data_IF_092201674318
#
_entry.id   IF_092201674318
#
_cell.length_a   1.000
_cell.length_b   1.000
_cell.length_c   1.000
_cell.angle_alpha   90.00
_cell.angle_beta   90.00
_cell.angle_gamma   90.00
#
_symmetry.space_group_name_H-M   'P 1'
#
loop_
_entity.id
_entity.type
_entity.pdbx_description
1 polymer ?
#
# COMPACT_ATOMS: atom_id res chain seq x y z
N UNK A 1 10.20 -2.50 15.48
CA UNK A 1 8.63 -2.03 16.13
C UNK A 1 7.87 -3.26 16.34
N UNK A 2 6.79 -4.21 15.96
CA UNK A 2 5.62 -4.26 16.50
C UNK A 2 6.66 -5.76 17.21
N UNK A 3 7.35 -6.51 16.19
CA UNK A 3 7.73 -7.65 16.68
C UNK A 3 8.68 -7.66 18.26
N UNK A 4 9.47 -6.54 17.90
CA UNK A 4 10.88 -6.39 19.16
C UNK A 4 10.19 -5.53 20.17
N UNK A 5 9.22 -4.66 20.00
CA UNK A 5 8.21 -4.50 21.47
C UNK A 5 7.80 -5.54 22.13
N UNK A 6 7.52 -6.86 21.22
CA UNK A 6 7.14 -7.69 21.69
C UNK A 6 8.30 -9.04 22.37
N UNK A 7 9.01 -8.85 21.82
CA UNK A 7 10.19 -9.76 22.42
C UNK A 7 10.63 -8.66 23.92
N UNK A 8 10.58 -7.02 23.71
CA UNK A 8 10.89 -6.12 25.05
C UNK A 8 10.00 -6.85 25.93
N UNK A 9 8.45 -7.69 25.92
CA UNK A 9 7.55 -7.88 26.72
C UNK A 9 6.09 -6.70 27.21
N UNK A 10 6.29 -5.85 25.74
CA UNK A 10 5.51 -4.63 25.81
C UNK A 10 3.46 -5.96 25.85
N UNK A 11 3.01 -5.55 26.40
CA UNK A 11 1.97 -6.29 26.45
C UNK A 11 1.00 -6.14 25.06
N UNK A 12 0.61 -4.58 24.68
CA UNK A 12 0.37 -4.43 23.68
C UNK A 12 1.18 -4.97 22.05
N UNK A 13 1.86 -5.01 22.41
CA UNK A 13 2.89 -5.38 20.83
C UNK A 13 3.07 -6.92 20.80
N UNK A 14 2.71 -7.60 22.42
CA UNK A 14 2.57 -8.91 22.26
C UNK A 14 1.38 -9.30 21.58
N UNK A 15 0.11 -8.85 22.01
CA UNK A 15 -1.54 -8.90 21.56
C UNK A 15 -1.04 -8.72 20.33
N UNK A 16 -0.29 -7.28 19.75
CA UNK A 16 -0.69 -6.97 17.82
C UNK A 16 0.57 -8.17 17.03
N UNK A 17 1.51 -8.58 18.03
CA UNK A 17 2.01 -9.63 17.30
C UNK A 17 1.48 -11.24 17.31
N UNK A 18 0.14 -11.39 17.96
CA UNK A 18 -0.65 -12.17 17.96
C UNK A 18 -1.13 -12.28 16.83
N UNK A 19 -1.96 -10.82 16.46
CA UNK A 19 -2.24 -10.20 15.05
C UNK A 19 -1.57 -11.31 13.58
N UNK A 20 -0.70 -10.64 14.41
CA UNK A 20 0.23 -10.71 12.83
C UNK A 20 0.67 -12.13 12.46
N UNK A 21 1.13 -12.84 13.53
CA UNK A 21 1.18 -14.36 13.44
C UNK A 21 -0.21 -15.03 12.73
N UNK A 22 -1.34 -14.74 13.16
CA UNK A 22 -2.14 -15.34 12.43
C UNK A 22 -2.82 -14.92 11.02
N UNK A 23 -1.86 -14.23 11.00
CA UNK A 23 -1.97 -13.46 9.29
C UNK A 23 -2.99 -12.60 9.21
N UNK A 24 -3.59 -11.71 10.22
CA UNK A 24 -4.81 -10.66 10.39
C UNK A 24 -3.84 -9.28 10.30
N UNK A 25 -4.58 -8.39 10.09
CA UNK A 25 -4.56 -7.07 10.07
C UNK A 25 -4.26 -6.18 12.21
N UNK A 26 -3.69 -5.94 12.20
CA UNK A 26 -3.63 -5.49 13.94
C UNK A 26 -4.42 -4.04 14.08
N UNK A 27 -5.53 -3.91 14.85
CA UNK A 27 -6.26 -3.19 15.04
C UNK A 27 -5.38 -1.54 14.80
N UNK A 28 -6.42 -0.47 14.66
CA UNK A 28 -5.78 0.60 14.79
C UNK A 28 -5.04 1.19 15.41
N UNK A 29 -6.12 1.38 16.72
CA UNK A 29 -5.91 1.37 18.01
C UNK A 29 -4.59 1.13 19.20
N UNK A 30 -5.06 -0.24 18.80
CA UNK A 30 -3.52 -1.10 19.18
C UNK A 30 -2.00 -0.61 18.49
N UNK A 31 -2.40 -0.69 17.20
CA UNK A 31 -0.91 0.03 16.84
C UNK A 31 -0.44 1.37 17.07
N UNK A 32 -1.16 2.35 17.43
CA UNK A 32 -1.00 3.77 18.14
C UNK A 32 -0.74 3.38 19.47
N UNK A 33 -0.96 2.68 19.79
CA UNK A 33 -0.58 2.66 21.43
C UNK A 33 0.87 1.51 21.20
N UNK A 34 1.24 0.83 20.53
CA UNK A 34 2.64 0.27 19.99
C UNK A 34 3.61 1.41 19.99
N UNK A 35 2.87 2.31 19.08
CA UNK A 35 3.37 3.18 18.48
C UNK A 35 4.12 4.45 19.28
N UNK A 36 2.41 4.86 20.01
CA UNK A 36 3.16 5.91 21.77
C UNK A 36 4.13 5.34 23.03
N UNK A 37 4.29 4.04 22.89
CA UNK A 37 5.12 3.39 23.76
C UNK A 37 6.54 3.68 23.27
N UNK A 38 6.73 3.26 21.77
CA UNK A 38 7.95 3.14 21.21
C UNK A 38 7.98 4.41 20.90
N UNK A 39 7.62 5.60 20.69
CA UNK A 39 8.29 7.01 20.24
C UNK A 39 8.62 7.25 21.48
N UNK A 40 8.28 6.94 22.58
CA UNK A 40 8.59 7.47 23.94
C UNK A 40 9.86 7.39 24.67
N UNK A 41 10.45 6.28 23.91
CA UNK A 41 11.87 5.92 24.53
C UNK A 41 13.25 6.40 23.95
N UNK A 42 14.37 6.71 25.21
CA UNK A 42 15.42 7.51 24.74
C UNK A 42 15.85 7.49 23.69
N UNK A 43 15.89 6.30 23.16
CA UNK A 43 16.83 5.99 22.09
C UNK A 43 16.73 6.70 20.43
N UNK A 44 15.10 7.30 21.00
CA UNK A 44 13.96 7.66 19.68
C UNK A 44 14.40 9.32 19.65
N UNK A 45 15.09 10.06 20.65
CA UNK A 45 15.77 11.32 20.70
C UNK A 45 15.94 11.93 19.67
N UNK A 46 16.66 11.23 18.85
CA UNK A 46 17.11 12.12 17.75
C UNK A 46 16.00 11.87 16.51
N UNK A 47 15.19 11.57 16.84
CA UNK A 47 14.14 11.20 15.45
C UNK A 47 13.34 10.07 15.14
N UNK A 48 12.40 9.85 14.22
CA UNK A 48 11.86 8.84 14.25
C UNK A 48 11.66 8.56 12.51
N UNK A 49 11.33 7.54 11.77
CA UNK A 49 11.26 7.49 10.34
C UNK A 49 10.08 6.22 10.02
N UNK A 50 8.88 6.85 10.11
CA UNK A 50 7.34 5.55 9.81
C UNK A 50 7.55 5.31 8.58
N UNK A 51 7.36 4.28 8.25
CA UNK A 51 7.27 3.35 7.18
C UNK A 51 6.50 2.55 7.56
N UNK A 52 5.80 2.58 5.97
CA UNK A 52 3.99 1.69 6.12
C UNK A 52 3.20 2.31 6.78
N UNK A 53 3.46 3.47 7.65
CA UNK A 53 2.17 3.89 8.72
C UNK A 53 2.11 5.19 9.12
N UNK A 54 0.65 5.80 8.82
CA UNK A 54 -0.45 5.72 8.64
C UNK A 54 -1.11 5.16 7.43
N UNK A 55 -2.03 5.01 7.08
CA UNK A 55 -2.38 3.99 5.49
C UNK A 55 -3.74 4.64 5.64
N UNK A 56 -4.53 5.04 6.61
CA UNK A 56 -5.99 5.91 6.21
C UNK A 56 -5.75 7.02 7.03
N UNK A 57 -6.79 8.22 6.53
CA UNK A 57 -7.07 9.31 7.29
C UNK A 57 -6.92 9.21 8.80
N UNK A 58 -7.96 8.02 9.51
CA UNK A 58 -7.92 8.11 10.78
C UNK A 58 -6.71 7.61 11.56
N UNK A 59 -6.34 6.64 11.07
CA UNK A 59 -4.58 6.65 11.40
C UNK A 59 -3.64 7.62 11.44
N UNK A 60 -3.63 8.75 10.29
CA UNK A 60 -2.94 9.86 10.61
C UNK A 60 -3.46 10.65 11.74
N UNK A 61 -4.64 11.11 12.24
CA UNK A 61 -5.07 12.08 12.84
C UNK A 61 -4.78 11.26 14.54
N UNK A 62 -4.65 9.63 14.72
CA UNK A 62 -4.63 9.09 16.03
C UNK A 62 -2.96 9.33 16.06
N UNK A 63 -2.38 9.04 14.97
CA UNK A 63 -1.09 9.53 14.68
C UNK A 63 -0.91 11.14 15.11
N UNK A 64 -1.00 12.10 15.10
CA UNK A 64 -1.42 13.61 15.12
C UNK A 64 -1.52 13.58 16.98
N UNK A 65 -2.76 12.51 17.27
CA UNK A 65 -3.00 13.05 18.63
C UNK A 65 -1.90 12.31 19.65
N UNK A 66 -0.88 11.39 19.09
CA UNK A 66 -0.07 10.84 20.19
C UNK A 66 1.25 11.36 20.00
N UNK A 67 1.27 11.87 18.87
CA UNK A 67 2.21 13.34 18.70
C UNK A 67 2.40 14.43 19.26
N UNK A 68 1.52 14.62 19.63
CA UNK A 68 1.05 16.01 20.23
C UNK A 68 1.66 15.67 21.76
N UNK A 69 0.55 14.48 22.03
CA UNK A 69 0.77 14.30 23.57
C UNK A 69 2.24 14.02 23.67
N UNK A 70 3.10 13.42 22.83
CA UNK A 70 4.83 13.39 23.22
C UNK A 70 5.60 15.18 22.92
N UNK A 71 4.92 15.52 22.14
CA UNK A 71 5.36 17.01 21.64
C UNK A 71 6.44 16.77 20.63
N UNK A 72 6.27 16.16 19.75
CA UNK A 72 7.05 15.59 18.65
C UNK A 72 6.13 15.62 17.25
N UNK A 73 6.17 16.77 16.62
CA UNK A 73 5.51 16.75 15.67
C UNK A 73 5.99 15.84 14.43
N UNK A 74 5.09 15.67 13.18
CA UNK A 74 6.01 15.20 12.19
C UNK A 74 6.30 16.29 11.50
N UNK A 75 7.45 16.61 11.11
CA UNK A 75 8.40 17.52 10.22
C UNK A 75 8.12 17.22 8.71
N UNK A 76 8.48 16.04 7.81
CA UNK A 76 7.69 15.76 6.71
C UNK A 76 7.08 14.45 6.47
N UNK A 77 6.56 14.28 5.21
CA UNK A 77 6.02 13.28 5.07
C UNK A 77 6.12 12.53 3.37
N UNK A 78 7.19 11.90 2.99
CA UNK A 78 7.64 11.55 1.74
C UNK A 78 6.81 10.36 1.40
N UNK A 79 5.80 10.93 -0.26
CA UNK A 79 5.58 10.08 -0.82
C UNK A 79 6.09 10.04 -2.39
N UNK A 80 6.48 8.19 -2.47
CA UNK A 80 7.48 7.81 -3.74
C UNK A 80 6.09 8.04 -4.99
N UNK A 81 5.77 8.79 -5.84
CA UNK A 81 5.28 8.75 -7.25
C UNK A 81 5.97 8.13 -8.49
N UNK A 82 4.92 7.79 -8.85
CA UNK A 82 5.15 7.41 -10.54
C UNK A 82 3.94 6.42 -11.16
N UNK A 83 4.31 5.67 -12.05
CA UNK A 83 3.29 5.11 -12.96
C UNK A 83 3.00 3.69 -12.14
N UNK A 84 2.03 3.34 -12.03
CA UNK A 84 1.26 1.94 -11.84
C UNK A 84 1.78 1.04 -12.27
N UNK A 85 2.36 0.63 -13.96
CA UNK A 85 2.72 -0.26 -14.48
C UNK A 85 4.48 -0.42 -14.26
N UNK A 86 4.99 0.78 -14.21
CA UNK A 86 6.08 0.29 -13.59
C UNK A 86 6.30 0.23 -11.83
N UNK A 87 5.32 0.32 -11.20
CA UNK A 87 5.39 -0.76 -9.51
C UNK A 87 5.04 -2.01 -10.41
N UNK A 88 4.59 -2.19 -10.88
CA UNK A 88 3.77 -3.23 -10.95
C UNK A 88 4.88 -4.39 -11.56
N UNK A 89 5.65 -3.46 -12.64
CA UNK A 89 7.30 -4.29 -13.26
C UNK A 89 8.02 -5.04 -11.97
N UNK A 90 8.27 -3.63 -11.38
CA UNK A 90 8.98 -3.68 -10.14
C UNK A 90 8.73 -4.64 -9.31
N UNK A 91 7.27 -5.16 -8.76
CA UNK A 91 6.71 -6.35 -7.46
C UNK A 91 6.82 -7.59 -8.18
N UNK A 92 6.32 -7.33 -9.53
CA UNK A 92 6.45 -9.10 -10.44
C UNK A 92 7.56 -9.15 -10.48
N UNK A 93 8.69 -8.85 -10.62
CA UNK A 93 10.08 -9.09 -11.10
C UNK A 93 10.84 -8.83 -9.52
N UNK A 94 10.21 -8.79 -8.42
CA UNK A 94 10.79 -8.97 -6.99
C UNK A 94 11.36 -10.54 -6.79
N UNK A 95 12.40 -10.79 -6.25
CA UNK A 95 13.23 -11.57 -5.97
C UNK A 95 13.83 -11.69 -4.99
N UNK A 96 13.76 -12.75 -3.76
CA UNK A 96 14.58 -12.89 -2.25
C UNK A 96 14.61 -13.86 -1.84
N UNK A 97 15.96 -13.99 -1.44
CA UNK A 97 16.78 -14.66 -0.96
C UNK A 97 16.24 -15.35 0.59
N UNK A 98 16.19 -16.99 0.32
CA UNK A 98 15.23 -16.75 1.83
C UNK A 98 15.80 -16.83 2.97
N UNK A 99 17.66 -17.23 2.78
CA UNK A 99 18.42 -17.07 3.73
C UNK A 99 19.06 -15.88 3.97
N UNK A 100 19.27 -14.89 3.68
CA UNK A 100 19.98 -13.81 4.05
C UNK A 100 19.23 -12.04 3.72
N UNK A 101 17.75 -12.58 3.19
CA UNK A 101 17.31 -11.35 2.50
C UNK A 101 17.12 -10.31 1.55
N UNK A 102 18.47 -10.52 0.85
CA UNK A 102 18.77 -10.43 -0.05
C UNK A 102 17.78 -10.17 -1.22
N UNK A 103 17.60 -8.64 -1.48
CA UNK A 103 16.13 -8.52 -2.44
C UNK A 103 16.84 -8.63 -4.24
N UNK A 104 16.56 -9.11 -5.19
CA UNK A 104 16.53 -8.92 -6.48
C UNK A 104 15.68 -8.54 -7.22
N UNK A 105 15.70 -7.82 -8.77
CA UNK A 105 14.62 -8.04 -9.28
C UNK A 105 15.24 -8.34 -10.71
N UNK A 106 14.31 -9.23 -11.23
CA UNK A 106 14.78 -9.19 -12.63
C UNK A 106 15.13 -8.70 -13.88
N UNK A 107 14.19 -7.55 -13.66
CA UNK A 107 14.59 -6.72 -15.24
C UNK A 107 15.66 -6.05 -14.78
N UNK A 108 15.93 -5.06 -13.77
CA UNK A 108 16.80 -3.83 -13.10
C UNK A 108 17.98 -4.62 -12.63
N UNK A 109 18.03 -5.76 -11.71
CA UNK A 109 19.26 -6.17 -10.32
C UNK A 109 18.67 -7.72 -10.38
N UNK A 110 18.96 -8.60 -11.37
CA UNK A 110 19.14 -9.99 -11.58
C UNK A 110 20.21 -10.67 -10.66
N UNK A 111 20.00 -11.82 -10.39
CA UNK A 111 20.96 -12.82 -9.42
C UNK A 111 22.21 -13.00 -10.85
N UNK A 112 23.18 -12.95 -10.27
CA UNK A 112 24.30 -13.72 -11.25
C UNK A 112 24.01 -14.97 -12.15
N UNK A 113 23.35 -15.87 -11.61
CA UNK A 113 22.79 -16.98 -11.91
C UNK A 113 21.17 -17.53 -10.81
N UNK A 114 20.32 -17.81 -12.16
CA UNK A 114 19.39 -17.59 -11.48
C UNK A 114 18.87 -18.68 -10.69
N UNK A 115 18.23 -18.22 -9.33
CA UNK A 115 17.50 -18.89 -8.63
C UNK A 115 18.68 -19.19 -7.22
N UNK A 116 19.83 -18.17 -7.49
CA UNK A 116 20.84 -18.52 -6.71
C UNK A 116 21.36 -16.81 -5.82
N UNK A 117 21.66 -16.70 -4.54
CA UNK A 117 22.18 -15.56 -4.42
C UNK A 117 23.34 -15.51 -4.19
N UNK A 118 23.72 -13.96 -4.69
CA UNK A 118 25.35 -13.58 -5.05
C UNK A 118 25.80 -13.47 -3.54
N UNK A 119 25.73 -12.67 -2.96
CA UNK A 119 26.20 -12.51 -1.35
C UNK A 119 25.87 -14.08 -0.48
N UNK A 120 25.44 -14.99 -0.83
CA UNK A 120 25.34 -16.08 -0.10
C UNK A 120 25.19 -17.59 -0.12
N UNK A 121 24.72 -17.75 -2.00
CA UNK A 121 24.93 -19.14 -2.32
C UNK A 121 23.42 -19.20 -2.39
N UNK A 122 22.59 -18.74 -1.02
CA UNK A 122 20.68 -19.56 -0.97
C UNK A 122 20.24 -19.18 -1.87
N UNK A 123 19.16 -20.20 -2.17
CA UNK A 123 17.99 -19.71 -3.10
C UNK A 123 17.21 -18.41 -2.93
N UNK A 124 16.87 -18.28 -4.43
CA UNK A 124 16.57 -16.76 -4.46
C UNK A 124 14.72 -17.10 -5.55
N UNK A 125 14.31 -16.74 -4.71
CA UNK A 125 12.65 -16.88 -5.32
C UNK A 125 11.99 -15.92 -5.48
N UNK A 126 10.54 -16.11 -5.76
CA UNK A 126 9.35 -15.36 -5.68
C UNK A 126 8.58 -15.39 -4.65
N UNK A 127 8.12 -13.90 -3.81
CA UNK A 127 7.52 -14.11 -2.28
C UNK A 127 6.29 -14.45 -3.08
N UNK A 128 5.26 -15.17 -2.41
CA UNK A 128 4.12 -15.95 -2.32
C UNK A 128 2.80 -14.91 -2.70
N UNK A 129 3.02 -13.65 -2.21
CA UNK A 129 2.01 -12.51 -2.61
C UNK A 129 2.35 -11.52 -3.88
N UNK A 130 3.42 -11.80 -4.21
CA UNK A 130 3.63 -11.04 -5.73
C UNK A 130 2.83 -11.65 -6.38
N UNK A 131 1.86 -11.80 -6.87
CA UNK A 131 1.44 -12.62 -7.94
C UNK A 131 0.55 -11.21 -8.64
N UNK A 132 0.23 -11.32 -9.64
CA UNK A 132 -0.65 -10.32 -10.53
C UNK A 132 -1.74 -9.89 -9.93
N UNK A 133 -2.56 -10.46 -9.67
CA UNK A 133 -3.52 -10.45 -9.19
C UNK A 133 -3.99 -10.04 -7.65
N UNK A 134 -3.22 -10.78 -6.76
CA UNK A 134 -2.60 -10.04 -5.73
C UNK A 134 -2.00 -8.28 -5.71
N UNK A 135 -1.01 -8.38 -6.64
CA UNK A 135 -0.34 -6.86 -6.87
C UNK A 135 -1.45 -5.33 -7.29
N UNK A 136 -1.92 -6.13 -8.14
CA UNK A 136 -3.39 -4.83 -8.73
C UNK A 136 -4.02 -4.57 -7.73
N UNK A 137 -5.15 -5.27 -7.01
CA UNK A 137 -5.55 -5.46 -5.81
C UNK A 137 -5.20 -5.25 -4.80
N UNK A 138 -3.53 -5.12 -4.11
CA UNK A 138 -2.84 -4.08 -3.47
C UNK A 138 -2.57 -2.53 -3.94
N UNK A 139 -2.31 -2.63 -5.22
CA UNK A 139 -2.52 -1.33 -5.78
C UNK A 139 -4.02 -0.70 -5.42
N UNK A 140 -4.76 -1.11 -6.18
CA UNK A 140 -6.60 -0.41 -6.22
C UNK A 140 -6.70 -0.30 -4.62
N UNK A 141 -6.57 -0.91 -3.94
CA UNK A 141 -6.49 -0.80 -2.24
C UNK A 141 -5.67 0.75 -2.00
N UNK A 142 -4.92 0.30 -2.49
CA UNK A 142 -3.68 1.54 -1.89
C UNK A 142 -3.98 3.04 -2.67
N UNK A 143 -4.81 2.93 -3.90
CA UNK A 143 -4.82 3.73 -4.48
C UNK A 143 -6.91 4.76 -3.83
N UNK A 144 -7.54 3.80 -3.59
CA UNK A 144 -8.37 4.60 -3.00
C UNK A 144 -8.48 5.05 -1.39
N UNK A 145 -7.09 4.52 -0.62
CA UNK A 145 -7.44 4.84 0.89
C UNK A 145 -6.12 5.90 0.85
N UNK A 146 -5.31 5.67 -0.08
CA UNK A 146 -4.07 6.72 -0.46
C UNK A 146 -4.62 8.31 -0.34
N UNK A 147 -5.47 8.24 -1.32
CA UNK A 147 -6.16 9.60 -1.99
C UNK A 147 -6.42 10.82 -0.63
N UNK A 148 -7.18 10.29 -0.20
CA UNK A 148 -7.65 10.91 1.61
C UNK A 148 -6.45 11.25 2.53
N UNK A 149 -5.36 10.50 2.58
CA UNK A 149 -4.28 10.73 3.39
C UNK A 149 -3.42 11.55 2.74
N UNK A 150 -3.13 11.48 1.74
CA UNK A 150 -2.16 12.46 0.76
C UNK A 150 -2.67 13.78 0.83
N UNK A 151 -4.05 14.03 0.31
CA UNK A 151 -4.74 15.46 0.75
C UNK A 151 -4.44 15.89 1.99
N UNK A 152 -4.97 15.10 3.32
CA UNK A 152 -4.90 15.29 4.38
C UNK A 152 -3.28 15.86 4.67
N UNK A 153 -2.45 15.33 4.11
CA UNK A 153 -0.67 15.84 4.19
C UNK A 153 -0.65 16.99 3.74
N UNK A 154 -1.24 17.10 2.37
CA UNK A 154 -0.96 18.34 1.65
C UNK A 154 -1.83 19.44 2.20
N UNK A 155 -2.67 19.46 2.65
CA UNK A 155 -3.05 20.59 3.41
C UNK A 155 -2.40 21.38 4.57
N UNK A 156 -2.28 20.14 5.67
CA UNK A 156 -0.89 20.13 6.40
C UNK A 156 0.19 20.92 5.93
N UNK A 157 0.89 21.08 4.64
CA UNK A 157 1.79 21.53 4.46
C UNK A 157 3.24 20.97 4.38
N UNK A 158 3.25 19.35 4.90
CA UNK A 158 4.03 18.49 5.03
C UNK A 158 4.32 18.07 4.05
N UNK A 159 3.77 17.71 3.10
CA UNK A 159 3.45 16.50 2.22
C UNK A 159 4.51 17.00 0.80
N UNK A 160 5.76 16.05 0.53
CA UNK A 160 6.66 16.18 -0.31
C UNK A 160 6.62 15.08 -1.57
N UNK A 161 6.10 15.21 -2.24
CA UNK A 161 6.37 14.21 -3.52
C UNK A 161 7.90 13.85 -4.43
N UNK A 162 8.04 12.39 -4.54
CA UNK A 162 9.70 11.89 -5.22
C UNK A 162 9.32 11.15 -6.40
N UNK A 163 9.76 11.49 -7.36
CA UNK A 163 9.89 11.01 -8.65
C UNK A 163 10.86 9.23 -8.14
N UNK A 164 9.74 8.48 -8.28
CA UNK A 164 10.44 6.99 -8.12
C UNK A 164 10.53 6.11 -8.97
N UNK A 165 10.19 6.57 -10.49
CA UNK A 165 10.81 5.99 -11.72
C UNK A 165 12.46 6.07 -11.97
N UNK A 166 13.06 7.01 -11.56
CA UNK A 166 14.50 6.94 -11.50
C UNK A 166 14.82 6.25 -10.84
N UNK A 167 16.69 6.03 -11.17
CA UNK A 167 17.46 5.06 -11.18
C UNK A 167 17.76 5.35 -9.24
N UNK A 168 17.73 4.17 -8.18
CA UNK A 168 17.70 4.02 -6.70
C UNK A 168 18.77 5.26 -6.20
N UNK A 169 19.77 5.87 -6.65
CA UNK A 169 20.31 6.78 -6.32
C UNK A 169 20.08 7.73 -6.50
N UNK A 170 19.58 7.36 -7.35
CA UNK A 170 18.59 9.59 -7.71
C UNK A 170 17.32 9.91 -7.14
N UNK A 171 16.62 9.04 -6.72
CA UNK A 171 15.96 8.98 -5.61
C UNK A 171 16.23 8.83 -4.25
N UNK A 172 17.10 8.43 -3.99
CA UNK A 172 18.09 8.17 -2.83
C UNK A 172 18.46 10.00 -2.28
N UNK A 173 19.04 10.70 -3.24
CA UNK A 173 19.66 11.95 -3.39
C UNK A 173 18.36 12.76 -3.11
N UNK A 174 17.08 12.24 -3.61
CA UNK A 174 15.80 13.38 -3.51
C UNK A 174 15.41 13.38 -2.10
N UNK A 175 14.99 12.17 -1.46
CA UNK A 175 15.06 11.91 -0.39
C UNK A 175 15.69 12.73 0.52
N UNK A 176 16.76 12.76 0.76
CA UNK A 176 18.05 13.34 1.40
C UNK A 176 17.61 14.77 1.17
N UNK A 177 17.52 15.92 -0.45
CA UNK A 177 17.36 17.13 -0.56
C UNK A 177 16.29 17.31 -0.17
N UNK A 178 14.81 16.35 0.01
CA UNK A 178 14.09 16.60 0.89
C UNK A 178 14.16 16.86 2.59
N UNK A 179 14.80 16.16 3.04
CA UNK A 179 14.84 15.67 4.15
C UNK A 179 15.92 17.02 4.88
N UNK A 180 17.07 17.71 4.11
CA UNK A 180 17.77 18.48 4.49
C UNK A 180 17.02 20.00 4.00
N UNK A 181 16.29 19.64 3.00
CA UNK A 181 15.75 21.64 2.94
C UNK A 181 14.54 21.32 4.12
N UNK A 182 13.87 20.78 4.73
CA UNK A 182 12.63 20.86 5.84
C UNK A 182 12.99 21.37 7.26
N UNK A 183 13.17 22.42 7.43
CA UNK A 183 13.46 22.89 9.00
C UNK A 183 13.03 22.23 9.78
N UNK A 184 13.46 21.42 10.90
CA UNK A 184 12.95 20.69 11.93
C UNK A 184 11.56 21.57 12.78
N UNK A 185 10.43 21.03 12.81
CA UNK A 185 9.32 21.11 13.21
C UNK A 185 9.93 21.87 14.87
N UNK A 186 9.26 23.06 15.34
CA UNK A 186 10.01 23.79 16.31
C UNK A 186 9.12 22.30 17.78
N UNK A 187 9.92 21.73 18.10
CA UNK A 187 9.68 21.39 19.61
C UNK A 187 9.37 21.91 20.45
N UNK A 188 7.87 21.97 20.76
CA UNK A 188 6.65 22.15 21.98
C UNK A 188 7.44 21.89 23.43
N UNK A 189 8.06 22.64 24.40
CA UNK A 189 8.43 22.22 25.33
C UNK A 189 7.64 21.60 26.35
N UNK A 190 7.49 20.11 26.89
CA UNK A 190 6.58 19.82 27.74
C UNK A 190 6.38 20.39 28.71
N UNK A 191 5.39 21.12 28.85
CA UNK A 191 5.11 21.93 29.92
C UNK A 191 3.83 22.04 29.95
N UNK A 192 3.23 21.56 30.81
CA UNK A 192 1.74 22.09 31.72
C UNK A 192 0.75 21.93 31.52
N UNK A 193 -0.81 21.38 32.15
CA UNK A 193 -1.97 21.38 31.30
C UNK A 193 -2.48 22.76 31.84
N UNK A 194 -2.64 23.19 30.59
CA UNK A 194 -3.53 24.14 30.03
C UNK A 194 -3.60 24.83 28.75
N UNK A 195 -4.81 24.86 27.90
CA UNK A 195 -5.05 25.32 26.46
C UNK A 195 -5.85 24.70 25.95
N UNK A 196 -7.17 24.83 26.23
CA UNK A 196 -8.26 24.35 25.59
C UNK A 196 -8.49 25.22 24.33
N UNK A 197 -7.45 25.77 23.08
CA UNK A 197 -8.15 26.42 22.59
C UNK A 197 -7.55 25.94 20.73
N UNK A 198 -6.58 25.41 21.22
CA UNK A 198 -6.04 24.58 19.33
C UNK A 198 -7.01 23.42 18.86
N UNK A 199 -7.56 22.78 19.88
CA UNK A 199 -8.60 21.74 19.12
C UNK A 199 -10.30 22.10 19.07
N UNK A 200 -10.34 23.45 19.07
CA UNK A 200 -11.90 23.77 18.25
C UNK A 200 -11.28 24.09 16.90
N UNK A 201 -10.22 25.03 16.25
CA UNK A 201 -9.54 25.26 15.30
C UNK A 201 -9.50 23.88 14.63
N UNK A 202 -8.72 23.20 14.86
CA UNK A 202 -8.90 21.67 13.71
C UNK A 202 -10.27 20.82 13.99
N UNK A 203 -11.09 20.98 14.90
CA UNK A 203 -12.20 20.06 14.56
C UNK A 203 -13.33 20.96 14.15
N UNK A 204 -13.19 22.20 14.06
CA UNK A 204 -14.36 22.92 12.74
C UNK A 204 -13.75 22.94 11.78
N UNK A 205 -12.35 23.01 11.12
CA UNK A 205 -11.90 22.19 10.04
C UNK A 205 -12.33 21.16 10.00
N UNK A 206 -12.29 20.02 10.31
CA UNK A 206 -12.58 18.89 10.34
C UNK A 206 -14.24 18.69 10.27
N UNK A 207 -15.20 19.55 10.40
CA UNK A 207 -16.53 19.51 10.37
C UNK A 207 -16.98 19.93 9.12
N UNK A 208 -16.14 20.86 8.75
CA UNK A 208 -16.24 21.55 7.29
C UNK A 208 -15.58 20.48 6.94
N UNK A 209 -14.92 19.74 6.84
CA UNK A 209 -14.11 18.86 5.91
C UNK A 209 -15.15 17.74 5.78
N UNK A 210 -15.73 17.20 6.85
CA UNK A 210 -16.81 16.01 6.36
C UNK A 210 -18.09 16.04 5.59
N UNK A 211 -18.69 17.62 6.08
CA UNK A 211 -19.64 17.92 5.21
C UNK A 211 -18.97 18.41 3.01
N UNK A 212 -17.61 19.16 3.41
CA UNK A 212 -17.62 19.28 1.78
C UNK A 212 -16.98 17.81 1.29
N UNK A 213 -16.30 16.43 1.69
CA UNK A 213 -15.95 15.55 1.10
C UNK A 213 -17.28 15.17 0.95
N UNK A 214 -18.47 15.02 1.19
CA UNK A 214 -19.55 14.28 1.32
C UNK A 214 -20.39 15.14 0.04
N UNK A 215 -20.70 16.42 -0.05
CA UNK A 215 -20.71 17.33 -1.07
C UNK A 215 -20.06 16.68 -2.58
N UNK A 216 -18.62 17.07 -2.41
CA UNK A 216 -18.23 16.32 -3.76
C UNK A 216 -18.22 15.03 -4.14
N UNK A 217 -18.53 14.13 -3.22
CA UNK A 217 -18.38 12.82 -3.48
C UNK A 217 -20.27 12.40 -4.26
N UNK A 218 -20.96 13.31 -3.52
CA UNK A 218 -22.72 13.11 -4.39
C UNK A 218 -22.57 14.10 -5.76
N UNK A 219 -21.50 14.94 -6.00
CA UNK A 219 -21.21 15.19 -7.47
C UNK A 219 -20.78 14.46 -8.07
N UNK A 220 -19.65 13.93 -8.11
CA UNK A 220 -18.95 12.79 -8.29
C UNK A 220 -19.82 11.72 -8.93
N UNK A 221 -20.80 11.15 -8.11
CA UNK A 221 -21.66 9.82 -7.97
C UNK A 221 -23.25 10.74 -9.29
N UNK A 222 -23.18 12.22 -8.94
CA UNK A 222 -24.37 12.49 -10.46
C UNK A 222 -23.96 12.65 -11.38
N UNK A 223 -22.80 13.22 -11.54
CA UNK A 223 -22.35 13.23 -13.02
C UNK A 223 -21.86 11.60 -13.58
N UNK A 224 -21.33 10.66 -12.76
CA UNK A 224 -21.12 9.48 -13.03
C UNK A 224 -23.03 9.03 -13.79
N UNK A 225 -23.54 9.42 -13.13
CA UNK A 225 -24.94 8.37 -12.98
C UNK A 225 -26.06 9.36 -14.69
N UNK A 226 -25.43 10.93 -14.52
CA UNK A 226 -26.09 11.14 -15.81
C UNK A 226 -25.14 10.92 -17.35
N UNK A 227 -23.94 10.72 -17.39
CA UNK A 227 -22.96 10.23 -18.05
C UNK A 227 -23.15 8.42 -18.92
N UNK A 228 -23.87 8.23 -17.37
CA UNK A 228 -24.13 6.42 -17.95
C UNK A 228 -25.96 6.51 -18.52
N UNK A 229 -26.71 7.33 -18.13
CA UNK A 229 -27.84 7.74 -18.63
C UNK A 229 -27.93 8.19 -19.95
N UNK A 230 -27.24 8.94 -20.29
CA UNK A 230 -26.75 9.57 -21.35
C UNK A 230 -26.39 8.82 -22.47
N UNK A 231 -25.79 8.01 -22.03
CA UNK A 231 -25.20 6.65 -22.80
C UNK A 231 -26.23 5.56 -23.50
N UNK A 232 -27.40 5.68 -22.47
CA UNK A 232 -28.55 4.48 -23.04
C UNK A 232 -28.92 4.65 -24.15
N UNK A 233 -29.35 6.11 -24.64
CA UNK A 233 -30.17 6.93 -25.14
C UNK A 233 -30.34 7.01 -26.76
N UNK A 234 -28.69 5.92 -27.07
CA UNK A 234 -28.15 5.85 -28.64
C UNK A 234 -28.32 4.95 -29.55
N UNK A 235 -28.83 4.11 -29.12
CA UNK A 235 -29.07 2.78 -30.25
C UNK A 235 -30.53 2.29 -30.14
N UNK A 236 -31.52 2.61 -31.06
CA UNK A 236 -32.49 1.88 -31.71
C UNK A 236 -31.67 0.86 -32.57
N UNK A 237 -32.57 0.14 -32.98
CA UNK A 237 -32.56 -1.05 -33.95
C UNK A 237 -32.93 -1.23 -35.06
N UNK A 238 -32.33 -1.67 -36.08
CA UNK A 238 -32.48 -2.18 -37.51
C UNK A 238 -32.73 -3.11 -37.85
N UNK A 239 -33.74 -3.98 -38.35
CA UNK A 239 -34.24 -4.78 -38.90
C UNK A 239 -34.15 -5.51 -40.20
N UNK A 240 -33.96 -6.38 -40.51
CA UNK A 240 -33.56 -7.09 -42.16
C UNK A 240 -32.70 -8.05 -42.00
N UNK A 241 -32.83 -9.13 -42.87
CA UNK A 241 -33.82 -10.46 -43.35
C UNK A 241 -33.39 -11.56 -43.69
N UNK A 242 -33.83 -12.22 -43.84
CA UNK A 242 -33.95 -13.56 -43.87
C UNK A 242 -32.90 -14.44 -45.06
N UNK A 243 -31.70 -15.53 -45.18
CA UNK A 243 -32.00 -15.91 -46.80
C UNK A 243 -31.34 -17.60 -46.36
N UNK A 244 -32.36 -18.52 -46.04
CA UNK A 244 -31.69 -19.82 -46.36
C UNK A 244 -30.47 -20.09 -47.35
N UNK A 245 -29.93 -20.84 -47.02
CA UNK A 245 -29.52 -22.17 -47.95
C UNK A 245 -28.75 -23.59 -46.84
N UNK A 246 -29.38 -24.26 -47.44
CA UNK A 246 -29.13 -25.94 -46.57
C UNK A 246 -28.15 -26.50 -47.09
N UNK A 247 -27.66 -27.98 -46.68
CA UNK A 247 -26.73 -28.70 -46.80
C UNK A 247 -25.26 -28.53 -46.56
N UNK A 248 -24.74 -29.92 -45.57
CA UNK A 248 -25.10 -31.13 -45.72
C UNK A 248 -24.30 -31.54 -44.41
N UNK A 249 -24.97 -32.70 -43.87
CA UNK A 249 -24.05 -33.67 -42.56
C UNK A 249 -23.01 -34.08 -42.66
N UNK A 250 -22.21 -34.22 -42.03
CA UNK A 250 -21.96 -35.84 -41.46
C UNK A 250 -20.94 -35.65 -40.05
N UNK A 251 -21.88 -36.70 -39.07
CA UNK A 251 -21.32 -37.38 -38.04
C UNK A 251 -21.27 -38.92 -38.18
N UNK A 252 -20.02 -39.58 -38.17
CA UNK A 252 -20.32 -40.48 -36.77
C UNK A 252 -18.82 -40.21 -36.55
N UNK A 253 -18.67 -40.18 -34.97
CA UNK A 253 -18.69 -41.56 -34.14
C UNK A 253 -17.44 -42.23 -34.01
N UNK A 254 -16.80 -42.46 -32.39
CA UNK A 254 -16.36 -43.30 -31.42
C UNK A 254 -15.32 -44.28 -32.16
N UNK A 255 -14.47 -44.80 -31.68
CA UNK A 255 -14.12 -46.42 -31.47
C UNK A 255 -12.99 -46.31 -29.97
N UNK A 256 -13.50 -46.62 -29.31
CA UNK A 256 -12.21 -47.54 -27.59
C UNK A 256 -11.50 -48.59 -28.41
N UNK A 257 -10.51 -48.94 -27.38
CA UNK A 257 -10.17 -49.96 -27.06
C UNK A 257 -8.96 -50.15 -26.31
N UNK A 258 -8.50 -50.31 -25.20
CA UNK A 258 -7.90 -51.53 -24.35
C UNK A 258 -6.39 -51.77 -24.49
N UNK A 259 -5.77 -51.64 -23.52
CA UNK A 259 -4.68 -52.74 -22.66
C UNK A 259 -3.09 -53.15 -23.90
N UNK A 260 -2.21 -53.69 -23.13
CA UNK A 260 -1.56 -54.84 -23.20
C UNK A 260 -0.46 -54.03 -21.77
N UNK A 261 -0.03 -54.96 -20.83
CA UNK A 261 0.78 -54.84 -20.25
C UNK A 261 1.91 -55.68 -20.73
N UNK A 262 3.09 -55.24 -20.20
CA UNK A 262 4.51 -56.39 -20.17
C UNK A 262 5.24 -56.15 -19.44
N UNK A 263 5.54 -56.88 -17.99
CA UNK A 263 6.76 -56.77 -17.57
C UNK A 263 8.29 -57.37 -18.37
N UNK A 264 9.57 -56.98 -17.55
CA UNK A 264 10.41 -57.22 -17.45
C UNK A 264 11.79 -56.75 -17.14
N UNK A 265 12.34 -57.44 -16.20
CA UNK A 265 13.79 -57.09 -15.55
C UNK A 265 14.36 -55.77 -14.83
N UNK A 266 14.75 -55.48 -13.98
CA UNK A 266 15.29 -56.26 -13.18
C UNK A 266 15.18 -56.10 -11.70
#
# INVERSE_FOLDING_TARGET
MVREAAAEGDANAVQARAYLDIGRHVPDELTCEVLKSRLGGEDMAAGFLLVGFPRTAAQADALSEVLDTLARPLDLVLVLAGDPDHFMERLEGRRVCRSCGTMYNIFSFPPRVDGVCDQCGGRVRRRADDNEETIANRMRVYDSQSHSLLQYYRLHGILREVDAERSDNAVFKALCEAIDSTPPAPVRPRGGASGAGAAQDTAEANQVFDERVLEEQVVDETEKREAAENSVVKKAPAKKAAAKKAAAKKVPAKKAAAKKAAAKKA
#
